data_IF_298680433317
#
_entry.id   IF_298680433317
#
_cell.length_a   1.000
_cell.length_b   1.000
_cell.length_c   1.000
_cell.angle_alpha   90.00
_cell.angle_beta   90.00
_cell.angle_gamma   90.00
#
_symmetry.space_group_name_H-M   'P 1'
#
loop_
_entity.id
_entity.type
_entity.pdbx_description
1 polymer ?
#
# COMPACT_ATOMS: atom_id res chain seq x y z
N UNK A 1 24.69 0.03 -58.00
CA UNK A 1 24.26 1.35 -57.95
C UNK A 1 22.79 1.38 -56.96
N UNK A 2 22.96 1.29 -55.72
CA UNK A 2 23.15 2.82 -54.93
C UNK A 2 23.24 1.96 -53.16
N UNK A 3 23.69 2.43 -52.36
CA UNK A 3 24.23 1.82 -51.39
C UNK A 3 22.75 2.21 -50.49
N UNK A 4 23.47 1.90 -48.96
CA UNK A 4 22.22 2.21 -48.03
C UNK A 4 22.67 2.74 -46.90
N UNK A 5 21.44 3.44 -47.28
CA UNK A 5 21.70 4.85 -45.78
C UNK A 5 22.50 4.65 -44.85
N UNK A 6 23.51 5.05 -43.99
CA UNK A 6 23.63 4.94 -42.10
C UNK A 6 23.03 5.41 -41.52
N UNK A 7 22.03 4.65 -41.07
CA UNK A 7 21.26 5.19 -39.54
C UNK A 7 22.32 5.65 -38.72
N UNK A 8 21.94 6.77 -38.37
CA UNK A 8 22.49 8.11 -37.19
C UNK A 8 21.90 7.44 -35.78
N UNK A 9 22.79 7.05 -35.18
CA UNK A 9 22.80 6.96 -33.41
C UNK A 9 22.05 8.03 -32.99
N UNK A 10 20.34 8.19 -32.48
CA UNK A 10 20.26 9.16 -31.44
C UNK A 10 20.96 9.42 -30.18
N UNK A 11 21.20 10.41 -29.53
CA UNK A 11 21.43 9.74 -28.08
C UNK A 11 20.35 9.94 -27.12
N UNK A 12 20.75 8.93 -26.23
CA UNK A 12 19.96 8.54 -24.84
C UNK A 12 19.18 10.06 -24.18
N UNK A 13 18.38 10.38 -24.28
CA UNK A 13 17.87 11.35 -23.06
C UNK A 13 18.56 11.39 -22.08
N UNK A 14 19.56 11.82 -21.25
CA UNK A 14 19.29 11.94 -20.00
C UNK A 14 17.84 12.28 -19.00
N UNK A 15 17.02 11.42 -18.64
CA UNK A 15 16.57 12.13 -17.27
C UNK A 15 16.81 12.88 -16.67
N UNK A 16 16.97 14.17 -16.82
CA UNK A 16 16.55 15.13 -15.70
C UNK A 16 15.97 14.43 -14.38
N UNK A 17 17.06 13.93 -13.53
CA UNK A 17 16.45 14.14 -12.50
C UNK A 17 17.04 15.45 -11.61
N UNK A 18 15.72 16.34 -11.38
CA UNK A 18 15.25 17.31 -10.70
C UNK A 18 16.00 17.25 -9.42
N UNK A 19 17.39 17.56 -9.15
CA UNK A 19 18.26 17.81 -8.22
C UNK A 19 17.32 18.43 -7.10
N UNK A 20 17.02 17.55 -6.17
CA UNK A 20 16.23 17.87 -4.63
C UNK A 20 17.12 18.94 -3.73
N UNK A 21 18.39 18.62 -4.20
CA UNK A 21 18.88 20.12 -3.88
C UNK A 21 17.99 21.47 -4.47
N UNK A 22 18.10 21.78 -5.85
CA UNK A 22 17.31 22.78 -6.79
C UNK A 22 16.17 22.69 -6.10
N UNK A 23 15.02 21.96 -5.75
CA UNK A 23 14.20 21.72 -5.06
C UNK A 23 14.04 22.81 -3.94
N UNK A 24 14.71 22.16 -3.02
CA UNK A 24 15.50 23.36 -1.61
C UNK A 24 15.96 24.13 -1.59
N UNK A 25 16.86 24.67 -2.65
CA UNK A 25 17.38 26.21 -2.84
C UNK A 25 16.75 27.19 -3.13
N UNK A 26 15.05 26.57 -4.18
CA UNK A 26 13.89 27.14 -4.61
C UNK A 26 12.97 27.80 -3.26
N UNK A 27 13.08 26.90 -2.57
CA UNK A 27 12.76 27.34 -1.13
C UNK A 27 13.43 27.97 -0.29
N UNK A 28 14.63 27.97 -0.52
CA UNK A 28 15.15 28.98 0.26
C UNK A 28 15.62 30.24 -0.17
N UNK A 29 15.73 30.64 -1.51
CA UNK A 29 15.17 31.65 -2.26
C UNK A 29 13.82 32.65 -2.06
N UNK A 30 12.54 31.71 -1.70
CA UNK A 30 11.69 32.88 -1.95
C UNK A 30 11.94 33.41 -0.67
N UNK A 31 12.52 33.48 0.23
CA UNK A 31 13.02 33.92 1.77
C UNK A 31 13.63 35.47 1.57
N UNK A 32 14.42 35.56 0.46
CA UNK A 32 15.59 36.33 0.55
C UNK A 32 15.18 37.49 -0.29
N UNK A 33 13.72 37.23 -1.15
CA UNK A 33 13.46 38.57 -1.74
C UNK A 33 12.51 39.47 -1.40
N UNK A 34 12.21 39.36 -0.17
CA UNK A 34 11.17 40.79 0.54
C UNK A 34 12.53 41.58 1.64
N UNK A 35 13.15 41.58 1.54
CA UNK A 35 14.46 42.30 2.41
C UNK A 35 15.25 43.10 1.48
N UNK A 36 15.05 44.17 0.52
CA UNK A 36 15.35 45.67 -0.04
C UNK A 36 14.71 46.70 -0.69
N UNK A 37 14.44 47.44 0.43
CA UNK A 37 14.08 48.46 0.11
C UNK A 37 13.80 49.60 1.20
N UNK A 38 14.43 50.85 1.25
CA UNK A 38 13.65 52.24 1.46
C UNK A 38 13.80 52.77 3.17
N UNK A 39 14.89 53.14 2.83
CA UNK A 39 15.23 54.41 4.31
C UNK A 39 14.06 55.16 4.85
N UNK A 40 14.44 55.13 6.44
CA UNK A 40 13.42 56.41 7.14
C UNK A 40 13.24 55.76 8.57
N UNK A 41 13.98 56.44 9.23
CA UNK A 41 13.69 56.55 10.89
C UNK A 41 12.57 56.72 11.55
N UNK A 42 13.23 55.69 12.32
CA UNK A 42 11.32 55.50 13.27
C UNK A 42 11.65 54.36 14.34
N UNK A 43 12.05 54.65 15.70
CA UNK A 43 11.86 53.93 16.59
C UNK A 43 10.55 52.90 16.61
N UNK A 44 10.19 52.09 16.45
CA UNK A 44 9.14 51.22 16.36
C UNK A 44 9.34 50.19 17.31
N UNK A 45 8.69 49.61 18.28
CA UNK A 45 9.11 48.66 18.67
C UNK A 45 8.40 46.96 17.73
N UNK A 46 9.46 46.12 17.51
CA UNK A 46 8.93 44.94 16.93
C UNK A 46 7.69 44.40 17.22
N UNK A 47 6.82 44.12 17.31
CA UNK A 47 5.87 43.22 17.46
C UNK A 47 6.23 42.02 17.65
N UNK A 48 6.84 41.28 19.05
CA UNK A 48 6.91 39.93 19.54
C UNK A 48 5.69 39.19 18.47
N UNK A 49 6.31 37.48 18.85
CA UNK A 49 5.40 36.93 17.46
C UNK A 49 3.47 36.91 18.61
N UNK A 50 2.86 36.70 18.20
CA UNK A 50 1.34 36.95 18.33
C UNK A 50 1.48 35.89 19.35
N UNK A 51 0.29 35.61 20.51
CA UNK A 51 0.71 35.35 21.99
C UNK A 51 -0.35 33.93 20.83
N UNK A 52 0.27 32.72 21.18
CA UNK A 52 -0.54 31.60 21.03
C UNK A 52 -2.29 31.42 21.94
N UNK A 53 -2.95 30.91 21.35
CA UNK A 53 -4.24 31.42 21.50
C UNK A 53 -4.42 30.49 22.70
N UNK A 54 -4.72 31.61 23.83
CA UNK A 54 -5.17 31.07 25.10
C UNK A 54 -5.49 29.57 25.29
N UNK A 55 -4.67 28.89 26.01
CA UNK A 55 -4.39 27.74 25.98
C UNK A 55 -6.31 26.78 26.36
N UNK A 56 -6.20 25.86 25.94
CA UNK A 56 -7.61 24.34 26.13
C UNK A 56 -8.07 25.27 27.49
N UNK A 57 -9.59 24.75 27.87
CA UNK A 57 -9.63 24.85 29.33
C UNK A 57 -9.35 23.39 29.74
N UNK A 58 -8.88 23.55 31.04
CA UNK A 58 -8.08 22.02 31.49
C UNK A 58 -8.83 20.91 31.48
N UNK A 59 -10.29 21.40 31.57
CA UNK A 59 -11.02 20.34 31.62
C UNK A 59 -11.19 19.53 30.35
N UNK A 60 -10.89 19.58 29.32
CA UNK A 60 -10.77 19.06 27.64
C UNK A 60 -9.70 18.22 27.65
N UNK A 61 -8.86 18.84 28.03
CA UNK A 61 -7.32 18.07 28.44
C UNK A 61 -7.30 16.53 29.10
N UNK A 62 -8.04 16.62 30.01
CA UNK A 62 -8.60 15.08 30.67
C UNK A 62 -9.50 14.29 29.92
N UNK A 63 -10.08 14.69 29.04
CA UNK A 63 -10.76 13.76 27.80
C UNK A 63 -10.24 13.20 26.79
N UNK A 64 -9.19 13.55 26.05
CA UNK A 64 -8.57 13.43 25.34
C UNK A 64 -7.41 12.30 25.33
N UNK A 65 -7.39 11.37 24.26
CA UNK A 65 -6.86 10.15 24.54
C UNK A 65 -5.75 9.73 24.14
N UNK A 66 -4.56 9.34 24.70
CA UNK A 66 -3.06 9.57 24.35
C UNK A 66 -2.71 9.08 22.97
N UNK A 67 -1.90 9.31 21.69
CA UNK A 67 -1.74 9.19 20.92
C UNK A 67 -1.89 7.50 20.56
N UNK A 68 -0.65 6.66 21.14
CA UNK A 68 -0.27 5.26 20.65
C UNK A 68 -1.94 4.98 21.36
N UNK A 69 -2.30 5.03 22.35
CA UNK A 69 -3.99 4.90 22.56
C UNK A 69 -4.88 4.79 21.76
N UNK A 70 -4.78 5.74 20.83
CA UNK A 70 -6.31 6.19 19.71
C UNK A 70 -5.74 5.18 18.83
N UNK A 71 -4.39 4.70 18.28
CA UNK A 71 -4.42 3.96 17.27
C UNK A 71 -4.50 2.16 17.66
N UNK A 72 -4.44 1.48 18.79
CA UNK A 72 -5.00 0.63 19.22
C UNK A 72 -6.21 0.51 19.53
N UNK A 73 -7.23 1.56 20.23
CA UNK A 73 -8.73 1.50 20.13
C UNK A 73 -9.13 1.68 18.03
N UNK A 74 -8.52 2.18 17.77
CA UNK A 74 -9.28 2.17 16.17
C UNK A 74 -8.64 0.99 15.81
N UNK A 75 -7.54 0.20 15.83
CA UNK A 75 -7.00 -0.80 15.23
C UNK A 75 -8.48 -2.04 16.18
N UNK A 76 -8.66 -1.77 17.26
CA UNK A 76 -9.58 -3.14 17.87
C UNK A 76 -10.76 -3.20 17.20
N UNK A 77 -10.92 -1.59 17.21
CA UNK A 77 -12.68 -1.36 16.72
C UNK A 77 -12.95 -2.39 15.26
N UNK A 78 -11.97 -1.91 14.58
CA UNK A 78 -11.85 -3.29 13.28
C UNK A 78 -12.27 -4.31 13.43
N UNK A 79 -11.75 -4.84 14.48
CA UNK A 79 -12.06 -6.45 14.76
C UNK A 79 -13.17 -7.00 15.16
N UNK A 80 -13.84 -7.60 14.28
CA UNK A 80 -15.67 -7.70 14.64
C UNK A 80 -15.81 -8.46 15.93
N UNK A 81 -16.65 -8.51 16.60
CA UNK A 81 -16.70 -9.11 17.84
C UNK A 81 -18.41 -9.77 17.15
N UNK A 82 -17.29 -10.67 16.23
CA UNK A 82 -18.87 -11.60 15.47
C UNK A 82 -18.52 -13.20 16.53
N UNK A 83 -19.63 -13.89 16.73
CA UNK A 83 -19.96 -14.74 17.26
C UNK A 83 -18.74 -16.29 17.23
N UNK A 84 -17.48 -16.85 17.80
CA UNK A 84 -16.65 -17.91 17.46
C UNK A 84 -17.06 -18.47 16.75
N UNK A 85 -17.34 -18.48 15.39
CA UNK A 85 -17.94 -18.75 13.99
C UNK A 85 -17.30 -20.07 13.13
N UNK A 86 -17.74 -20.96 13.01
CA UNK A 86 -17.44 -21.36 12.31
C UNK A 86 -16.76 -21.45 11.09
N UNK A 87 -15.30 -21.85 11.02
CA UNK A 87 -14.88 -21.66 9.34
C UNK A 87 -13.60 -20.86 9.05
N UNK A 88 -12.80 -20.82 9.70
CA UNK A 88 -11.22 -20.63 8.78
C UNK A 88 -10.95 -18.83 8.89
N UNK A 89 -12.24 -18.14 8.24
CA UNK A 89 -11.82 -16.89 8.77
C UNK A 89 -10.74 -16.25 9.37
N UNK A 90 -10.37 -15.39 9.12
CA UNK A 90 -9.51 -14.45 9.76
C UNK A 90 -9.95 -14.23 10.97
N UNK A 91 -9.55 -13.39 12.10
CA UNK A 91 -10.46 -12.92 12.83
C UNK A 91 -10.35 -11.73 12.69
N UNK A 92 -11.31 -11.15 12.43
CA UNK A 92 -11.68 -9.52 12.32
C UNK A 92 -12.60 -8.78 11.03
N UNK A 93 -12.93 -10.04 10.55
CA UNK A 93 -13.83 -9.51 9.31
C UNK A 93 -15.17 -9.17 9.19
N UNK A 94 -15.61 -8.31 9.55
CA UNK A 94 -17.27 -7.64 9.46
C UNK A 94 -17.67 -8.19 8.27
N UNK A 95 -17.33 -8.07 7.21
CA UNK A 95 -17.94 -9.21 5.66
C UNK A 95 -17.47 -10.32 5.64
N UNK A 96 -18.30 -11.35 5.09
CA UNK A 96 -18.27 -12.54 4.72
C UNK A 96 -17.24 -12.96 3.72
N UNK A 97 -16.53 -13.79 3.50
CA UNK A 97 -15.30 -13.53 2.64
C UNK A 97 -16.07 -13.96 1.33
N UNK A 98 -15.29 -13.80 0.39
CA UNK A 98 -15.92 -13.50 -1.02
C UNK A 98 -15.04 -14.49 -1.76
N UNK A 99 -15.45 -15.48 -3.07
CA UNK A 99 -14.94 -15.82 -3.87
C UNK A 99 -14.57 -14.61 -4.82
N UNK A 100 -13.73 -14.05 -5.74
CA UNK A 100 -12.89 -13.20 -6.08
C UNK A 100 -11.80 -13.72 -7.55
N UNK A 101 -12.15 -13.12 -9.09
CA UNK A 101 -11.41 -13.22 -9.81
C UNK A 101 -10.01 -13.26 -9.38
N UNK A 102 -8.82 -14.02 -10.29
CA UNK A 102 -7.50 -13.56 -9.56
C UNK A 102 -7.12 -12.02 -10.47
N UNK A 103 -8.15 -11.59 -11.58
CA UNK A 103 -7.64 -10.06 -12.14
C UNK A 103 -8.44 -9.17 -10.97
N UNK A 104 -9.01 -9.91 -10.07
CA UNK A 104 -9.75 -8.65 -9.11
C UNK A 104 -9.13 -8.53 -7.79
N UNK A 105 -8.60 -9.66 -6.94
CA UNK A 105 -7.86 -10.44 -6.22
C UNK A 105 -6.46 -9.54 -5.86
N UNK A 106 -5.94 -9.10 -7.09
CA UNK A 106 -4.83 -8.03 -5.97
C UNK A 106 -4.97 -7.01 -5.11
N UNK A 107 -4.07 -7.09 -3.74
CA UNK A 107 -3.89 -6.59 -2.70
C UNK A 107 -4.96 -7.03 -1.77
N UNK A 108 -5.98 -7.82 -2.01
CA UNK A 108 -6.73 -8.44 -1.17
C UNK A 108 -5.84 -9.49 -0.12
N UNK A 109 -6.58 -9.77 0.48
CA UNK A 109 -6.07 -10.91 1.69
C UNK A 109 -7.09 -12.04 1.57
N UNK A 110 -5.87 -12.89 1.79
CA UNK A 110 -6.80 -14.78 2.17
C UNK A 110 -7.62 -14.91 2.70
N UNK A 111 -8.50 -15.41 2.87
CA UNK A 111 -9.28 -15.76 3.73
C UNK A 111 -9.92 -17.21 3.78
N UNK A 112 -9.11 -17.93 2.77
CA UNK A 112 -8.40 -19.60 2.94
C UNK A 112 -7.40 -19.72 2.42
N UNK A 113 -6.66 -20.87 3.14
CA UNK A 113 -5.60 -21.13 2.46
C UNK A 113 -5.39 -21.15 1.03
N UNK A 114 -4.18 -21.19 0.09
CA UNK A 114 -4.18 -22.02 -1.02
C UNK A 114 -3.57 -23.17 -0.74
N UNK A 115 -4.27 -24.06 -1.32
CA UNK A 115 -3.71 -25.43 -1.97
C UNK A 115 -3.38 -25.89 -3.29
N UNK A 116 -2.16 -26.47 -3.73
CA UNK A 116 -1.82 -26.41 -4.50
C UNK A 116 -3.05 -27.57 -5.21
N UNK A 117 -4.01 -27.22 -6.26
CA UNK A 117 -4.81 -27.98 -6.69
C UNK A 117 -4.36 -29.31 -8.23
N UNK A 118 -3.32 -29.03 -8.62
CA UNK A 118 -1.94 -29.78 -9.37
C UNK A 118 -0.69 -29.98 -8.84
N UNK A 119 0.24 -31.08 -9.37
CA UNK A 119 1.36 -31.12 -8.95
C UNK A 119 2.20 -29.63 -9.50
N UNK A 120 2.80 -28.96 -9.44
CA UNK A 120 4.04 -28.42 -10.05
C UNK A 120 5.06 -28.68 -10.16
N UNK A 121 5.67 -28.71 -11.12
CA UNK A 121 5.05 -28.93 -12.36
C UNK A 121 3.99 -29.93 -12.59
N UNK A 122 2.97 -29.83 -13.88
CA UNK A 122 1.78 -31.02 -13.23
C UNK A 122 2.49 -32.51 -14.60
N UNK A 123 3.68 -32.41 -14.97
CA UNK A 123 3.93 -33.65 -15.66
C UNK A 123 5.66 -33.19 -15.78
N UNK A 124 5.87 -34.02 -15.71
CA UNK A 124 7.92 -34.18 -16.19
C UNK A 124 8.03 -33.47 -17.08
N UNK A 125 9.18 -32.16 -17.18
CA UNK A 125 9.32 -31.61 -18.23
C UNK A 125 10.98 -31.34 -18.60
N UNK A 126 11.10 -30.67 -19.98
CA UNK A 126 12.85 -30.25 -20.05
C UNK A 126 13.29 -28.93 -19.39
N UNK A 127 14.09 -29.28 -18.97
CA UNK A 127 14.64 -28.28 -18.15
C UNK A 127 15.53 -27.18 -19.68
N UNK A 128 15.71 -27.65 -20.50
CA UNK A 128 16.39 -26.98 -21.69
C UNK A 128 15.95 -27.54 -22.69
N UNK A 129 16.53 -26.69 -24.10
CA UNK A 129 16.70 -27.56 -25.14
C UNK A 129 17.34 -28.09 -25.40
N UNK A 130 16.66 -29.29 -26.32
CA UNK A 130 18.05 -30.58 -27.09
C UNK A 130 17.04 -32.07 -27.25
N UNK A 131 17.69 -32.74 -26.79
CA UNK A 131 16.76 -33.66 -27.49
C UNK A 131 17.12 -34.71 -25.99
N UNK A 132 15.26 -35.30 -25.36
CA UNK A 132 15.10 -36.07 -24.74
C UNK A 132 15.56 -37.52 -25.44
N UNK A 133 16.50 -38.34 -24.39
CA UNK A 133 17.16 -39.30 -24.76
C UNK A 133 16.93 -40.78 -24.12
N UNK A 134 16.49 -41.80 -24.43
CA UNK A 134 16.55 -43.25 -23.65
C UNK A 134 17.76 -44.18 -23.88
N UNK A 135 18.17 -44.65 -22.90
CA UNK A 135 18.90 -45.14 -22.66
C UNK A 135 20.76 -45.04 -22.56
N UNK A 136 21.76 -45.65 -23.15
CA UNK A 136 23.14 -45.19 -23.73
C UNK A 136 23.27 -45.02 -25.65
N UNK A 137 24.02 -43.72 -25.53
CA UNK A 137 23.93 -43.36 -26.79
C UNK A 137 25.17 -44.66 -27.33
N UNK A 138 25.11 -44.28 -28.85
CA UNK A 138 24.56 -42.97 -29.72
C UNK A 138 23.13 -43.61 -30.17
N UNK A 139 22.24 -42.51 -30.21
CA UNK A 139 21.22 -42.23 -30.48
C UNK A 139 20.40 -42.19 -31.79
N UNK A 140 19.09 -42.92 -32.07
CA UNK A 140 18.76 -42.73 -33.29
C UNK A 140 18.14 -41.86 -33.35
N UNK A 141 18.06 -40.35 -34.10
CA UNK A 141 17.17 -39.19 -33.63
C UNK A 141 15.82 -39.43 -34.35
N UNK A 142 14.54 -39.58 -33.85
CA UNK A 142 13.17 -39.42 -34.74
C UNK A 142 12.78 -37.94 -35.21
N UNK A 143 12.05 -38.04 -36.42
CA UNK A 143 12.34 -36.68 -37.37
C UNK A 143 10.61 -36.21 -36.15
N UNK A 144 10.15 -36.61 -35.40
CA UNK A 144 9.29 -35.98 -34.50
C UNK A 144 9.95 -35.00 -33.59
N UNK A 145 9.05 -33.72 -33.35
CA UNK A 145 10.17 -32.89 -32.02
C UNK A 145 8.41 -32.87 -31.56
N UNK A 146 9.05 -32.74 -29.82
CA UNK A 146 8.01 -32.24 -29.29
C UNK A 146 8.41 -30.98 -28.12
N UNK A 147 7.42 -30.25 -28.63
CA UNK A 147 6.88 -28.92 -28.47
C UNK A 147 6.18 -28.55 -26.92
N UNK A 148 6.65 -27.45 -26.57
CA UNK A 148 5.51 -27.34 -25.35
C UNK A 148 4.00 -27.06 -25.39
N UNK A 149 3.05 -27.13 -24.77
CA UNK A 149 1.80 -27.10 -25.31
C UNK A 149 0.78 -27.99 -26.06
N UNK A 150 2.37 -29.16 -26.68
CA UNK A 150 1.27 -30.46 -27.37
C UNK A 150 2.05 -31.78 -26.72
N UNK A 151 0.79 -32.87 -26.95
CA UNK A 151 0.60 -33.91 -26.81
C UNK A 151 1.91 -34.70 -26.12
N UNK A 152 1.81 -35.34 -25.74
CA UNK A 152 3.09 -36.59 -25.13
C UNK A 152 3.52 -37.35 -26.66
N UNK A 153 5.03 -37.35 -26.90
CA UNK A 153 5.36 -37.73 -27.87
C UNK A 153 5.21 -39.21 -27.33
N UNK A 154 5.45 -39.69 -28.58
CA UNK A 154 5.63 -41.72 -27.94
C UNK A 154 6.56 -41.89 -27.07
N UNK A 155 6.45 -43.05 -26.17
CA UNK A 155 7.25 -43.40 -25.53
C UNK A 155 8.80 -43.68 -26.44
N UNK A 156 9.96 -43.56 -25.95
CA UNK A 156 11.20 -43.69 -26.45
C UNK A 156 12.06 -45.02 -26.15
N UNK A 157 12.22 -45.62 -27.24
CA UNK A 157 13.26 -46.64 -26.52
C UNK A 157 14.77 -46.53 -26.51
N UNK A 158 15.09 -47.44 -25.97
CA UNK A 158 16.47 -47.84 -25.85
C UNK A 158 17.32 -47.47 -27.23
N UNK A 159 18.49 -46.26 -26.95
CA UNK A 159 18.82 -45.64 -28.42
C UNK A 159 18.12 -44.55 -29.26
N UNK A 160 17.08 -44.23 -28.98
CA UNK A 160 16.22 -43.43 -29.48
C UNK A 160 16.54 -41.92 -28.40
N UNK A 161 16.24 -41.13 -29.77
CA UNK A 161 16.39 -39.47 -29.31
C UNK A 161 15.03 -38.54 -29.94
N UNK A 162 14.57 -38.00 -28.94
CA UNK A 162 13.93 -36.66 -29.56
C UNK A 162 13.92 -35.24 -29.59
N UNK A 163 13.55 -34.36 -30.64
CA UNK A 163 14.10 -32.87 -30.42
C UNK A 163 13.08 -32.49 -29.22
N UNK A 164 13.20 -31.79 -28.35
CA UNK A 164 12.53 -31.64 -27.06
C UNK A 164 12.99 -30.06 -26.66
N UNK A 165 12.03 -29.40 -26.81
CA UNK A 165 12.19 -27.38 -26.40
C UNK A 165 11.80 -27.45 -24.61
N UNK A 166 12.35 -26.45 -24.23
CA UNK A 166 12.20 -26.17 -22.76
C UNK A 166 10.91 -26.19 -22.46
N UNK A 167 10.70 -26.73 -20.96
CA UNK A 167 9.01 -26.75 -20.94
C UNK A 167 7.92 -27.86 -21.58
N UNK A 168 8.63 -28.35 -22.63
CA UNK A 168 7.58 -29.79 -23.19
C UNK A 168 8.14 -30.82 -22.44
N UNK A 169 6.87 -31.20 -21.93
CA UNK A 169 6.41 -32.65 -21.49
C UNK A 169 7.19 -33.93 -21.90
N UNK A 170 8.17 -34.86 -21.51
CA UNK A 170 9.15 -35.43 -21.53
C UNK A 170 8.07 -36.75 -21.66
N UNK A 171 8.66 -37.52 -23.34
CA UNK A 171 8.41 -38.65 -23.07
C UNK A 171 8.61 -40.01 -22.17
N UNK A 172 7.61 -41.01 -22.35
CA UNK A 172 7.97 -41.45 -21.79
C UNK A 172 8.90 -42.50 -21.70
N UNK A 173 9.87 -42.94 -20.62
CA UNK A 173 11.32 -43.90 -20.89
C UNK A 173 12.12 -43.02 -21.40
N UNK A 174 12.36 -41.46 -20.95
CA UNK A 174 13.29 -41.02 -21.60
C UNK A 174 14.29 -40.99 -20.17
N UNK A 175 15.32 -41.05 -20.40
CA UNK A 175 16.48 -41.09 -18.90
C UNK A 175 17.17 -40.02 -19.22
N UNK A 176 17.26 -38.97 -19.91
CA UNK A 176 18.21 -37.41 -20.18
C UNK A 176 17.61 -36.91 -21.06
N UNK A 177 17.75 -35.36 -20.61
CA UNK A 177 17.72 -34.47 -22.00
C UNK A 177 19.23 -34.25 -22.24
N UNK A 178 19.29 -34.10 -23.45
CA UNK A 178 20.90 -33.74 -24.28
C UNK A 178 20.92 -32.36 -24.28
N UNK A 179 21.46 -31.40 -23.75
CA UNK A 179 21.32 -30.06 -24.37
C UNK A 179 22.10 -29.63 -25.65
N UNK A 180 21.00 -28.97 -26.97
CA UNK A 180 21.75 -28.65 -28.09
C UNK A 180 22.69 -28.67 -28.02
N UNK A 181 23.77 -27.72 -27.04
CA UNK A 181 25.22 -27.23 -27.45
C UNK A 181 26.43 -28.67 -26.94
N UNK A 182 25.60 -29.57 -26.91
CA UNK A 182 26.42 -30.98 -26.34
C UNK A 182 26.10 -32.11 -27.20
N UNK A 183 25.13 -32.14 -27.80
CA UNK A 183 24.72 -32.98 -29.07
C UNK A 183 25.29 -32.81 -30.19
N UNK A 184 25.89 -33.76 -31.13
CA UNK A 184 26.50 -33.65 -32.20
C UNK A 184 26.08 -34.98 -32.99
N UNK A 185 25.20 -34.54 -33.76
CA UNK A 185 24.57 -35.65 -35.29
C UNK A 185 25.60 -35.85 -36.22
N UNK A 186 25.91 -37.65 -36.33
CA UNK A 186 26.73 -38.18 -37.21
C UNK A 186 26.17 -37.64 -39.01
N UNK A 187 27.38 -38.64 -39.57
CA UNK A 187 26.75 -39.01 -40.62
C UNK A 187 25.99 -39.51 -40.88
N UNK A 188 25.32 -40.46 -40.39
CA UNK A 188 24.26 -41.90 -40.29
C UNK A 188 23.19 -41.03 -39.53
N UNK A 189 22.89 -40.23 -39.37
CA UNK A 189 21.53 -39.45 -38.43
C UNK A 189 21.76 -39.44 -37.24
N UNK A 190 22.77 -40.00 -36.37
CA UNK A 190 22.70 -40.80 -34.79
C UNK A 190 23.48 -39.63 -34.39
N UNK A 191 22.73 -39.68 -33.07
CA UNK A 191 23.09 -38.28 -32.08
C UNK A 191 24.23 -38.75 -31.60
N UNK A 192 25.36 -37.78 -30.75
CA UNK A 192 26.35 -38.43 -30.17
C UNK A 192 26.25 -37.10 -28.70
N UNK A 193 26.53 -37.64 -27.58
CA UNK A 193 27.12 -36.83 -26.71
C UNK A 193 28.74 -36.50 -26.19
N UNK A 194 28.77 -35.12 -26.30
CA UNK A 194 30.34 -34.37 -26.19
C UNK A 194 30.56 -34.34 -24.51
N UNK A 195 29.76 -34.76 -23.98
CA UNK A 195 29.85 -35.10 -22.10
C UNK A 195 29.23 -36.04 -21.53
N UNK A 196 29.90 -36.52 -20.50
CA UNK A 196 29.02 -37.52 -19.67
C UNK A 196 28.15 -37.08 -19.04
N UNK A 197 26.85 -37.72 -19.09
CA UNK A 197 25.61 -37.92 -19.24
C UNK A 197 25.13 -38.67 -17.54
N UNK A 198 23.73 -37.83 -16.90
CA UNK A 198 23.46 -38.77 -15.79
C UNK A 198 22.00 -38.80 -15.73
N UNK A 199 21.56 -39.77 -15.41
CA UNK A 199 20.04 -39.95 -15.51
C UNK A 199 19.31 -38.93 -14.54
N UNK A 200 18.19 -38.72 -15.11
CA UNK A 200 17.36 -37.42 -14.95
C UNK A 200 18.03 -36.11 -15.20
N UNK A 201 19.43 -36.14 -16.07
CA UNK A 201 19.69 -34.69 -16.38
C UNK A 201 18.68 -33.74 -16.80
N UNK A 202 18.94 -32.61 -16.51
CA UNK A 202 17.78 -31.70 -16.92
C UNK A 202 16.42 -32.01 -17.77
N UNK A 203 16.39 -32.62 -16.33
CA UNK A 203 14.33 -33.37 -16.41
C UNK A 203 14.12 -32.31 -14.82
N UNK A 204 12.88 -31.92 -15.03
CA UNK A 204 12.42 -30.99 -14.34
C UNK A 204 11.25 -32.32 -13.67
N UNK A 205 11.04 -32.94 -12.69
CA UNK A 205 9.88 -34.10 -12.19
C UNK A 205 8.93 -33.17 -11.86
N UNK A 206 7.73 -34.10 -12.01
CA UNK A 206 6.89 -33.60 -12.01
C UNK A 206 6.50 -33.36 -10.40
N UNK A 207 6.05 -32.57 -9.34
CA UNK A 207 5.53 -32.16 -8.36
C UNK A 207 6.78 -31.67 -7.34
N UNK A 208 7.77 -31.44 -8.32
CA UNK A 208 8.98 -30.86 -8.04
C UNK A 208 9.10 -30.13 -7.03
N UNK A 209 8.23 -29.13 -7.22
CA UNK A 209 8.13 -27.11 -6.56
C UNK A 209 6.69 -27.67 -4.98
N UNK A 210 5.77 -28.83 -6.07
CA UNK A 210 4.49 -28.90 -5.06
C UNK A 210 3.76 -29.96 -5.41
N UNK A 211 3.24 -30.50 -4.95
CA UNK A 211 2.26 -31.94 -4.63
C UNK A 211 0.65 -31.46 -4.56
N UNK A 212 -0.22 -31.87 -5.17
CA UNK A 212 -1.96 -31.76 -5.41
C UNK A 212 -2.18 -32.14 -3.82
N UNK A 213 -2.68 -30.75 -3.13
CA UNK A 213 -2.74 -31.01 -2.00
C UNK A 213 -1.80 -29.74 -0.87
N UNK A 214 -0.65 -29.93 -1.56
CA UNK A 214 0.18 -29.07 -0.91
C UNK A 214 -0.34 -27.92 -0.38
N UNK A 215 0.06 -27.23 1.64
CA UNK A 215 -0.40 -25.52 1.26
C UNK A 215 0.31 -25.33 0.50
N UNK A 216 0.24 -24.47 -0.50
CA UNK A 216 1.50 -22.82 -0.44
C UNK A 216 1.33 -21.72 0.32
N UNK A 217 0.39 -21.67 0.34
CA UNK A 217 0.21 -19.86 1.10
C UNK A 217 -0.96 -20.06 2.16
N UNK A 218 -0.64 -19.38 3.89
CA UNK A 218 -1.74 -19.84 4.76
C UNK A 218 -2.82 -18.43 4.37
N UNK A 219 -4.13 -18.70 5.52
CA UNK A 219 -5.17 -17.53 5.37
C UNK A 219 -4.35 -16.09 6.09
N UNK A 220 -4.76 -15.28 5.68
CA UNK A 220 -3.91 -13.85 5.95
C UNK A 220 -3.11 -13.51 4.79
N UNK A 221 -2.80 -14.40 4.43
CA UNK A 221 -2.09 -13.66 3.26
C UNK A 221 -1.92 -12.78 2.37
N UNK A 222 -1.45 -11.84 1.82
CA UNK A 222 -2.00 -10.44 1.51
C UNK A 222 -1.47 -10.99 0.03
N UNK A 223 -2.99 -10.78 -1.74
CA UNK A 223 -2.46 -11.15 -2.76
C UNK A 223 -1.75 -10.38 -3.12
N UNK A 224 -0.49 -10.76 -3.65
CA UNK A 224 0.48 -9.67 -4.65
C UNK A 224 0.47 -10.26 -6.07
N UNK A 225 1.32 -9.49 -7.08
CA UNK A 225 1.42 -9.95 -7.94
C UNK A 225 2.30 -11.76 -8.17
N UNK A 226 2.95 -11.69 -7.24
CA UNK A 226 3.84 -12.58 -7.82
C UNK A 226 2.75 -14.17 -6.71
N UNK A 227 1.35 -13.77 -5.86
CA UNK A 227 0.50 -14.94 -5.28
C UNK A 227 -0.35 -15.02 -6.24
N UNK A 228 -0.46 -14.15 -7.06
CA UNK A 228 -1.56 -14.68 -8.14
C UNK A 228 -0.98 -15.36 -9.52
N UNK A 229 0.42 -15.35 -9.71
CA UNK A 229 0.81 -16.05 -10.49
C UNK A 229 1.17 -17.52 -9.87
N UNK A 230 1.27 -17.84 -8.17
CA UNK A 230 1.44 -19.32 -7.59
C UNK A 230 -0.08 -19.76 -8.00
N UNK A 231 -1.47 -18.77 -7.48
CA UNK A 231 -2.83 -19.31 -7.39
C UNK A 231 -2.76 -19.84 -9.01
N UNK A 232 -2.78 -19.11 -9.91
CA UNK A 232 -2.92 -19.16 -11.11
C UNK A 232 -2.16 -20.86 -11.94
N UNK A 233 -1.01 -20.75 -11.19
CA UNK A 233 -0.20 -22.28 -11.66
C UNK A 233 -0.67 -23.35 -11.15
N UNK A 234 -1.13 -22.94 -9.71
CA UNK A 234 -1.71 -24.05 -8.85
C UNK A 234 -3.10 -24.72 -9.32
N UNK A 235 -3.77 -23.70 -10.05
CA UNK A 235 -4.91 -23.86 -11.15
C UNK A 235 -5.56 -23.73 -10.71
N UNK A 236 -6.23 -22.18 -9.90
CA UNK A 236 -7.21 -21.33 -9.26
C UNK A 236 -7.48 -19.95 -10.93
N UNK A 237 -8.48 -20.25 -10.83
CA UNK A 237 -9.57 -19.01 -11.36
C UNK A 237 -9.89 -18.17 -10.89
N UNK A 238 -10.61 -18.53 -9.54
CA UNK A 238 -10.80 -17.59 -8.28
C UNK A 238 -9.99 -18.00 -6.64
N UNK A 239 -10.00 -16.94 -5.91
CA UNK A 239 -9.34 -17.33 -4.28
C UNK A 239 -10.73 -16.85 -3.67
N UNK A 240 -10.85 -17.30 -2.55
CA UNK A 240 -11.62 -17.01 -1.57
C UNK A 240 -10.89 -15.85 -0.49
N UNK A 241 -11.38 -14.36 -0.69
CA UNK A 241 -10.52 -13.37 0.02
C UNK A 241 -11.14 -12.16 0.50
N UNK A 242 -10.70 -11.53 1.51
CA UNK A 242 -11.64 -10.71 2.44
C UNK A 242 -12.12 -9.61 1.66
N UNK A 243 -13.22 -9.03 1.41
CA UNK A 243 -13.74 -7.84 0.38
C UNK A 243 -13.23 -6.61 1.35
N UNK A 244 -13.07 -5.44 0.22
CA UNK A 244 -12.29 -4.45 0.70
C UNK A 244 -13.64 -3.62 1.51
N UNK A 245 -13.08 -3.02 2.89
CA UNK A 245 -13.67 -2.12 3.66
C UNK A 245 -14.03 -1.02 2.68
N UNK A 246 -16.06 -0.83 2.55
CA UNK A 246 -16.75 0.21 2.04
C UNK A 246 -16.33 1.49 2.56
N UNK A 247 -15.95 2.97 2.28
CA UNK A 247 -15.63 3.62 2.88
C UNK A 247 -16.38 4.96 2.08
N UNK A 248 -17.16 5.73 2.74
CA UNK A 248 -18.19 7.05 1.82
C UNK A 248 -17.06 8.20 2.73
N UNK A 249 -17.11 9.31 2.07
CA UNK A 249 -16.23 10.52 2.79
C UNK A 249 -17.82 11.91 2.52
N UNK A 250 -18.02 12.26 3.36
CA UNK A 250 -18.56 13.56 3.81
C UNK A 250 -17.33 14.49 3.87
N UNK A 251 -17.71 15.27 3.09
CA UNK A 251 -16.99 16.92 3.11
C UNK A 251 -18.12 17.83 3.57
N UNK A 252 -17.93 18.54 4.87
CA UNK A 252 -18.24 19.17 4.97
C UNK A 252 -18.09 20.60 5.13
N UNK A 253 -18.79 21.65 5.40
CA UNK A 253 -18.52 22.72 5.39
C UNK A 253 -18.91 23.80 4.10
N UNK A 254 -19.80 25.03 4.20
CA UNK A 254 -20.65 25.74 3.26
C UNK A 254 -19.68 26.78 2.35
N UNK A 255 -18.46 26.67 2.99
CA UNK A 255 -16.96 27.78 3.29
C UNK A 255 -16.35 26.92 1.54
N UNK A 256 -16.64 25.50 1.06
CA UNK A 256 -15.67 25.03 0.16
C UNK A 256 -16.32 24.59 -0.78
N UNK A 257 -15.37 25.43 -1.86
CA UNK A 257 -15.22 25.67 -3.17
C UNK A 257 -14.78 24.38 -4.14
N UNK A 258 -15.75 23.99 -5.01
CA UNK A 258 -14.98 22.68 -5.76
C UNK A 258 -14.08 22.96 -7.07
N UNK A 259 -14.23 24.20 -7.58
CA UNK A 259 -13.57 24.31 -8.59
C UNK A 259 -13.29 25.98 -8.33
N UNK A 260 -11.95 26.60 -8.87
CA UNK A 260 -11.78 27.99 -9.43
C UNK A 260 -10.71 28.63 -8.13
N UNK A 261 -10.49 30.17 -7.81
CA UNK A 261 -9.52 30.03 -6.85
C UNK A 261 -10.47 30.77 -5.57
N UNK A 262 -9.89 30.66 -4.30
CA UNK A 262 -10.60 31.02 -3.22
C UNK A 262 -11.24 32.89 -3.16
N UNK A 263 -12.12 32.93 -3.12
CA UNK A 263 -12.83 34.44 -3.12
C UNK A 263 -13.95 34.41 -2.12
N UNK A 264 -14.20 35.66 -1.73
CA UNK A 264 -15.28 36.28 -1.01
C UNK A 264 -15.56 35.36 0.98
N UNK A 265 -14.09 34.72 1.04
CA UNK A 265 -14.08 33.91 2.33
C UNK A 265 -14.38 32.10 1.84
N UNK A 266 -14.84 32.34 0.60
CA UNK A 266 -14.54 30.60 0.46
C UNK A 266 -13.28 30.25 0.01
N UNK A 267 -12.76 28.93 0.13
CA UNK A 267 -11.75 28.32 0.21
C UNK A 267 -11.80 27.15 -0.64
N UNK A 268 -10.74 26.80 -1.03
CA UNK A 268 -10.61 25.67 -1.83
C UNK A 268 -10.62 24.32 -1.14
N UNK A 269 -11.34 23.42 -1.21
CA UNK A 269 -11.50 21.83 -1.06
C UNK A 269 -10.42 21.44 -1.12
N UNK A 270 -9.54 21.13 -0.26
CA UNK A 270 -7.90 20.23 -0.52
C UNK A 270 -8.39 18.70 0.34
N UNK A 271 -9.42 18.39 0.77
CA UNK A 271 -9.50 17.17 1.53
C UNK A 271 -10.51 15.99 0.77
N UNK A 272 -11.47 16.61 -0.29
CA UNK A 272 -12.47 16.06 -1.47
C UNK A 272 -11.51 15.17 -1.76
N UNK A 273 -10.38 15.97 -2.82
CA UNK A 273 -9.64 15.34 -4.00
C UNK A 273 -8.81 14.14 -3.06
N UNK A 274 -8.11 14.99 -2.44
CA UNK A 274 -7.20 14.17 -1.21
C UNK A 274 -8.00 12.81 -0.88
N UNK A 275 -8.88 12.35 -0.13
CA UNK A 275 -8.92 11.81 0.46
C UNK A 275 -9.60 10.06 -0.45
N UNK A 276 -9.94 10.49 -1.34
CA UNK A 276 -10.35 9.04 -1.95
C UNK A 276 -8.94 8.34 -2.68
N UNK A 277 -8.09 9.59 -3.11
CA UNK A 277 -7.17 8.29 -3.30
C UNK A 277 -6.07 7.37 -2.29
N UNK A 278 -6.42 8.27 -1.20
CA UNK A 278 -5.34 8.02 -0.24
C UNK A 278 -6.36 6.22 0.58
N UNK A 279 -7.89 6.49 0.32
CA UNK A 279 -8.57 5.28 1.10
C UNK A 279 -8.05 4.10 0.48
N UNK A 280 -8.46 4.61 -0.47
CA UNK A 280 -8.00 3.10 -1.89
C UNK A 280 -6.43 2.92 -1.66
N UNK A 281 -5.70 3.15 -1.95
CA UNK A 281 -4.45 3.33 -1.34
C UNK A 281 -4.52 2.09 -0.48
N UNK A 282 -4.86 2.55 0.87
CA UNK A 282 -4.77 1.96 2.07
C UNK A 282 -5.92 0.38 1.98
N UNK A 283 -6.31 0.31 0.98
CA UNK A 283 -7.37 -0.71 0.37
C UNK A 283 -9.01 -0.45 0.23
N UNK A 284 -9.31 0.25 1.30
CA UNK A 284 -10.70 0.52 0.78
C UNK A 284 -11.29 0.80 -0.71
N UNK A 285 -12.37 0.41 -0.42
CA UNK A 285 -13.70 0.81 -1.45
C UNK A 285 -14.45 1.74 -1.28
N UNK A 286 -14.06 2.97 -1.91
CA UNK A 286 -13.94 4.53 -1.88
C UNK A 286 -15.34 4.35 -2.67
N UNK A 287 -17.05 3.96 -1.70
CA UNK A 287 -18.16 3.92 -2.61
C UNK A 287 -19.19 5.36 -3.15
N UNK A 288 -18.74 6.36 -2.21
CA UNK A 288 -18.89 7.69 -2.53
C UNK A 288 -18.21 9.06 -1.51
N UNK A 289 -18.72 10.08 -2.29
CA UNK A 289 -17.92 11.24 -1.80
C UNK A 289 -18.91 12.35 -2.17
N UNK A 290 -19.66 13.08 -0.73
CA UNK A 290 -20.55 13.65 -0.85
C UNK A 290 -20.15 14.73 -0.50
N UNK A 291 -20.85 16.14 -0.27
CA UNK A 291 -20.63 17.45 0.04
C UNK A 291 -22.12 17.91 1.22
N UNK A 292 -21.99 18.39 2.21
CA UNK A 292 -22.80 18.46 2.69
C UNK A 292 -22.17 19.91 3.48
N UNK A 293 -23.45 21.11 3.03
CA UNK A 293 -23.73 22.30 4.00
C UNK A 293 -23.50 22.15 5.49
N UNK A 294 -23.27 23.28 6.28
CA UNK A 294 -23.71 23.15 7.39
C UNK A 294 -24.91 23.20 8.06
N UNK A 295 -25.89 21.77 7.80
CA UNK A 295 -27.33 21.52 7.87
C UNK A 295 -26.58 20.06 8.91
N UNK A 296 -27.26 19.98 9.69
CA UNK A 296 -27.14 18.94 11.05
C UNK A 296 -28.56 17.99 10.40
N UNK A 297 -29.56 18.36 9.66
CA UNK A 297 -30.34 17.39 9.26
C UNK A 297 -29.87 16.69 8.20
N UNK A 298 -29.90 17.18 7.16
CA UNK A 298 -28.76 16.70 6.20
C UNK A 298 -27.64 15.98 6.40
N UNK A 299 -26.93 16.32 7.18
CA UNK A 299 -25.67 15.07 7.85
C UNK A 299 -26.23 14.01 8.54
N UNK A 300 -27.05 14.29 9.53
CA UNK A 300 -28.22 13.05 10.36
C UNK A 300 -28.77 11.93 9.08
N UNK A 301 -29.25 12.73 7.71
CA UNK A 301 -29.84 11.81 6.97
C UNK A 301 -28.24 11.29 5.87
N UNK A 302 -27.21 11.28 5.92
CA UNK A 302 -26.39 11.19 5.13
C UNK A 302 -25.38 9.86 5.90
N UNK A 303 -25.12 9.99 7.42
CA UNK A 303 -24.62 9.03 8.33
C UNK A 303 -25.81 8.07 8.31
N UNK A 304 -27.07 8.17 8.57
CA UNK A 304 -28.08 7.07 8.60
C UNK A 304 -28.67 6.46 7.58
N UNK A 305 -28.26 6.82 6.38
CA UNK A 305 -28.47 6.23 5.23
C UNK A 305 -27.44 5.47 4.42
N UNK A 306 -25.76 5.69 5.28
CA UNK A 306 -24.70 5.23 4.21
C UNK A 306 -25.02 3.91 4.36
N UNK A 307 -24.56 2.99 3.72
CA UNK A 307 -23.96 1.07 3.17
C UNK A 307 -22.63 0.93 3.48
N UNK A 308 -21.73 2.05 3.79
CA UNK A 308 -20.35 1.98 4.25
C UNK A 308 -20.11 0.86 5.27
N UNK A 309 -19.02 0.51 5.41
CA UNK A 309 -18.45 0.20 7.00
C UNK A 309 -17.65 1.43 7.50
N UNK A 310 -17.46 2.19 6.92
CA UNK A 310 -16.55 3.06 7.59
C UNK A 310 -16.88 4.59 6.62
N UNK A 311 -17.22 5.72 7.61
CA UNK A 311 -18.02 6.76 7.38
C UNK A 311 -16.47 7.86 7.78
N UNK A 312 -16.10 8.55 6.75
CA UNK A 312 -14.87 9.24 7.24
C UNK A 312 -15.44 11.25 6.72
N UNK A 313 -15.41 11.86 7.64
CA UNK A 313 -15.82 13.54 8.31
C UNK A 313 -15.21 14.06 7.86
N UNK A 314 -15.07 15.20 7.05
CA UNK A 314 -13.91 16.24 6.82
C UNK A 314 -14.94 17.78 7.29
N UNK A 315 -13.51 18.08 8.81
CA UNK A 315 -14.49 19.02 9.64
C UNK A 315 -15.81 18.62 10.42
N UNK A 316 -15.99 19.99 10.66
CA UNK A 316 -17.32 19.28 12.24
C UNK A 316 -17.05 18.58 13.60
N UNK A 317 -15.50 18.80 13.70
CA UNK A 317 -15.19 17.78 15.19
C UNK A 317 -14.87 18.47 16.24
N UNK A 318 -14.53 19.82 15.80
CA UNK A 318 -14.47 20.98 17.07
C UNK A 318 -15.36 21.63 17.66
N UNK A 319 -15.37 22.30 18.81
CA UNK A 319 -15.98 22.75 19.56
C UNK A 319 -16.86 24.08 18.71
N UNK A 320 -17.19 24.05 17.80
CA UNK A 320 -17.66 25.44 16.92
C UNK A 320 -19.16 25.61 17.06
N UNK A 321 -19.84 26.48 16.94
CA UNK A 321 -21.44 26.58 16.37
C UNK A 321 -21.30 26.18 15.46
N UNK A 322 -20.38 25.61 14.56
CA UNK A 322 -21.39 24.62 13.15
C UNK A 322 -21.03 23.31 13.13
N UNK A 323 -20.34 23.09 14.46
CA UNK A 323 -19.75 21.33 14.46
C UNK A 323 -20.72 20.10 14.71
N UNK A 324 -21.43 19.88 14.16
CA UNK A 324 -22.66 19.00 14.23
C UNK A 324 -22.35 17.58 14.04
N UNK A 325 -21.29 17.15 14.26
CA UNK A 325 -20.55 15.95 14.37
C UNK A 325 -21.14 14.85 15.30
N UNK A 326 -20.19 15.84 16.36
CA UNK A 326 -20.73 15.33 17.99
C UNK A 326 -22.54 15.03 18.45
N UNK A 327 -23.15 16.32 18.52
CA UNK A 327 -24.37 15.92 18.44
C UNK A 327 -25.46 15.20 17.28
N UNK A 328 -24.86 15.41 16.44
CA UNK A 328 -25.79 13.64 15.65
C UNK A 328 -25.57 12.53 15.94
N UNK A 329 -24.05 12.45 16.42
CA UNK A 329 -23.50 11.06 16.98
C UNK A 329 -24.44 10.76 18.13
N UNK A 330 -24.84 11.81 19.69
CA UNK A 330 -25.60 11.38 20.39
C UNK A 330 -26.25 10.70 19.85
N UNK A 331 -27.54 11.69 19.13
CA UNK A 331 -28.97 11.68 19.01
C UNK A 331 -29.00 10.62 18.39
N UNK A 332 -28.25 9.33 17.18
CA UNK A 332 -28.24 8.12 16.79
C UNK A 332 -28.16 7.55 18.01
N UNK A 333 -27.58 7.66 19.04
CA UNK A 333 -26.85 6.81 19.64
C UNK A 333 -25.51 5.95 19.89
N UNK A 334 -24.83 7.14 18.84
CA UNK A 334 -23.24 6.31 18.74
C UNK A 334 -22.33 6.66 19.95
N UNK A 335 -21.54 5.06 19.97
CA UNK A 335 -20.81 5.38 20.89
C UNK A 335 -19.33 5.83 20.20
N UNK A 336 -18.55 7.01 21.37
CA UNK A 336 -17.25 7.62 21.04
C UNK A 336 -16.26 6.88 21.55
N UNK A 337 -15.72 5.70 20.74
CA UNK A 337 -14.16 5.19 21.46
C UNK A 337 -13.42 6.10 21.18
N UNK A 338 -13.07 7.24 20.27
CA UNK A 338 -12.32 8.07 20.82
C UNK A 338 -12.75 9.83 20.69
N UNK A 339 -12.42 10.73 21.70
CA UNK A 339 -12.87 11.85 21.62
C UNK A 339 -11.73 12.53 21.99
N UNK A 340 -11.05 13.08 20.69
CA UNK A 340 -9.80 13.92 21.05
C UNK A 340 -8.75 13.00 21.07
N UNK A 341 -7.51 13.43 20.21
CA UNK A 341 -6.58 12.76 20.67
C UNK A 341 -5.24 13.70 20.86
N UNK A 342 -4.33 13.57 22.19
CA UNK A 342 -3.39 14.15 22.57
C UNK A 342 -2.18 13.97 21.28
N UNK A 343 -2.44 14.30 20.38
CA UNK A 343 -1.35 14.86 19.16
C UNK A 343 -1.79 16.19 17.88
N UNK A 344 -0.67 16.94 17.98
CA UNK A 344 -0.06 18.03 16.99
C UNK A 344 0.27 17.58 15.61
N UNK A 345 -0.15 18.46 14.38
CA UNK A 345 -2.22 18.67 14.82
C UNK A 345 -2.63 17.37 14.37
N UNK A 346 -4.30 18.08 15.03
CA UNK A 346 -5.33 16.79 14.54
C UNK A 346 -5.74 16.29 15.93
N UNK A 347 -5.59 17.21 17.27
CA UNK A 347 -6.28 16.83 18.25
C UNK A 347 -7.72 16.57 18.51
N UNK A 348 -8.47 17.33 17.84
CA UNK A 348 -10.36 17.27 17.46
C UNK A 348 -10.81 16.03 17.08
N UNK A 349 -10.07 15.31 16.20
CA UNK A 349 -10.36 13.56 15.43
C UNK A 349 -11.19 13.29 16.72
N UNK A 350 -11.88 12.15 16.12
CA UNK A 350 -12.73 11.64 16.63
C UNK A 350 -12.94 10.19 16.21
N UNK A 351 -13.16 9.20 16.61
CA UNK A 351 -13.61 7.57 16.52
C UNK A 351 -15.17 6.79 16.92
N UNK A 352 -16.32 6.89 16.04
CA UNK A 352 -17.30 6.54 16.73
C UNK A 352 -18.44 4.94 16.14
N UNK A 353 -18.97 4.37 16.73
CA UNK A 353 -19.34 2.85 15.51
C UNK A 353 -20.77 3.39 16.28
N UNK A 354 -21.58 3.14 15.60
CA UNK A 354 -23.11 3.04 15.12
C UNK A 354 -23.61 1.69 15.69
N UNK A 355 -24.74 1.98 16.56
CA UNK A 355 -25.46 1.08 16.64
C UNK A 355 -25.47 -0.48 15.53
N UNK A 356 -25.30 -0.11 14.41
CA UNK A 356 -25.14 -0.95 13.20
C UNK A 356 -23.89 -1.57 12.84
N UNK A 357 -23.00 -1.08 14.21
CA UNK A 357 -21.65 -1.75 13.80
C UNK A 357 -21.02 -0.41 12.84
N UNK A 358 -21.31 0.46 12.17
CA UNK A 358 -20.57 0.72 11.08
C UNK A 358 -19.95 1.95 12.10
N UNK A 359 -18.80 2.43 11.41
CA UNK A 359 -17.44 3.35 11.77
C UNK A 359 -17.78 4.70 11.17
N UNK A 360 -17.68 5.51 12.14
CA UNK A 360 -17.18 7.29 11.65
C UNK A 360 -15.80 7.73 12.51
N UNK A 361 -15.47 7.87 11.27
CA UNK A 361 -13.99 8.95 11.75
C UNK A 361 -13.98 10.08 11.04
N UNK A 362 -14.00 11.05 12.06
CA UNK A 362 -14.07 12.83 12.13
C UNK A 362 -13.27 13.38 11.89
N UNK A 363 -12.11 13.84 10.92
CA UNK A 363 -11.46 14.51 10.68
C UNK A 363 -11.45 15.90 10.59
N UNK A 364 -10.80 16.23 11.25
CA UNK A 364 -10.26 18.18 11.57
C UNK A 364 -10.31 18.43 10.24
N UNK A 365 -11.06 20.10 9.60
CA UNK A 365 -11.01 20.61 8.52
C UNK A 365 -9.33 20.83 7.44
N UNK A 366 -8.19 21.43 8.81
CA UNK A 366 -7.25 21.31 8.54
C UNK A 366 -6.43 20.60 7.76
N UNK A 367 -5.95 20.52 6.67
CA UNK A 367 -5.18 19.08 5.98
C UNK A 367 -4.33 18.55 6.45
N UNK A 368 -3.03 18.95 6.99
CA UNK A 368 -2.14 18.66 8.09
C UNK A 368 -3.06 17.61 9.11
N UNK A 369 -3.68 18.53 9.60
CA UNK A 369 -4.71 17.71 10.59
C UNK A 369 -5.35 16.82 10.37
N UNK A 370 -6.13 16.63 9.05
CA UNK A 370 -6.56 15.88 8.60
C UNK A 370 -6.17 14.36 8.61
N UNK A 371 -4.84 14.61 7.93
CA UNK A 371 -3.95 13.43 7.59
C UNK A 371 -3.57 13.06 8.85
N UNK A 372 -2.78 13.69 9.58
CA UNK A 372 -2.91 13.17 11.10
C UNK A 372 -4.03 11.98 11.83
N UNK A 373 -5.14 12.78 11.85
CA UNK A 373 -6.26 12.15 12.11
C UNK A 373 -6.36 10.69 11.01
N UNK A 374 -6.44 11.04 10.00
CA UNK A 374 -6.39 9.94 9.16
C UNK A 374 -5.30 8.57 9.09
N UNK A 375 -4.50 9.11 9.47
CA UNK A 375 -2.57 7.97 10.30
C UNK A 375 -3.44 7.31 11.26
N UNK A 376 -4.14 8.12 12.40
CA UNK A 376 -3.96 7.52 13.91
C UNK A 376 -5.24 6.92 13.88
N UNK A 377 -6.54 7.21 12.98
CA UNK A 377 -7.68 6.41 13.55
C UNK A 377 -7.66 5.82 12.16
N UNK A 378 -8.12 6.08 10.88
CA UNK A 378 -8.68 5.84 9.85
C UNK A 378 -7.83 4.58 9.26
N UNK A 379 -6.26 4.59 9.19
CA UNK A 379 -5.66 3.72 8.92
C UNK A 379 -5.50 2.60 9.15
N UNK A 380 -5.70 2.54 10.83
CA UNK A 380 -5.73 1.30 11.42
C UNK A 380 -6.45 0.40 11.87
N UNK A 381 -8.18 1.27 11.64
CA UNK A 381 -8.99 1.11 11.10
C UNK A 381 -9.36 0.31 9.98
N UNK A 382 -8.77 0.76 9.09
CA UNK A 382 -8.82 -0.02 7.77
C UNK A 382 -8.28 -1.18 7.76
N UNK A 383 -7.26 -1.42 8.04
CA UNK A 383 -6.23 -2.35 8.48
C UNK A 383 -6.53 -3.35 8.86
N UNK A 384 -7.46 -3.29 9.82
CA UNK A 384 -8.11 -4.65 10.51
C UNK A 384 -9.56 -4.82 9.59
N UNK A 385 -10.18 -4.00 9.10
CA UNK A 385 -11.46 -4.29 8.58
C UNK A 385 -11.01 -5.25 7.17
N UNK A 386 -9.86 -4.76 6.61
CA UNK A 386 -9.39 -5.38 5.25
C UNK A 386 -8.40 -6.69 5.69
N UNK A 387 -8.91 -7.25 7.02
CA UNK A 387 -7.57 -8.18 7.74
C UNK A 387 -5.88 -8.14 7.32
N UNK A 388 -5.74 -6.96 6.55
CA UNK A 388 -4.48 -6.36 6.65
C UNK A 388 -3.12 -6.39 7.93
N UNK A 389 -2.28 -7.04 7.69
CA UNK A 389 -1.21 -7.05 8.81
C UNK A 389 -0.95 -5.44 9.07
N UNK A 390 -0.34 -5.16 9.94
CA UNK A 390 -0.18 -4.17 10.59
C UNK A 390 1.45 -4.17 10.34
N UNK A 391 1.93 -2.80 9.54
CA UNK A 391 3.47 -2.81 8.76
C UNK A 391 3.78 -2.55 10.56
N UNK A 392 5.39 -3.32 10.31
CA UNK A 392 6.30 -3.56 11.77
C UNK A 392 6.93 -2.09 11.61
N UNK A 393 6.52 -1.36 13.51
CA UNK A 393 7.23 0.09 13.43
C UNK A 393 9.00 0.11 12.97
N UNK A 394 9.47 0.85 12.66
CA UNK A 394 10.13 1.56 12.45
C UNK A 394 11.01 2.62 12.65
N UNK A 395 12.04 2.68 13.09
CA UNK A 395 12.46 4.50 13.36
C UNK A 395 13.85 4.90 12.53
N UNK A 396 14.00 6.10 12.52
CA UNK A 396 15.19 6.48 11.85
C UNK A 396 15.62 7.56 12.51
N UNK A 397 17.00 7.75 13.16
CA UNK A 397 17.51 9.33 13.56
C UNK A 397 17.17 10.61 12.89
N UNK A 398 16.75 11.39 13.47
CA UNK A 398 16.29 12.57 12.59
C UNK A 398 17.59 13.48 12.27
N UNK A 399 17.50 14.03 11.17
CA UNK A 399 18.52 14.67 10.82
C UNK A 399 18.96 16.13 11.47
N UNK A 400 17.58 16.45 11.90
CA UNK A 400 17.68 17.96 12.85
C UNK A 400 17.16 17.84 14.13
N UNK A 401 17.01 18.67 14.96
CA UNK A 401 15.93 19.35 16.28
C UNK A 401 14.49 19.51 15.83
N UNK A 402 13.75 18.78 16.41
CA UNK A 402 12.60 18.83 16.10
C UNK A 402 11.92 19.62 17.55
N UNK A 403 11.07 20.78 17.51
CA UNK A 403 10.76 21.37 18.44
C UNK A 403 9.48 20.25 19.02
N UNK A 404 9.33 19.99 20.51
CA UNK A 404 7.95 19.25 20.83
C UNK A 404 6.93 19.98 21.23
N UNK A 405 5.82 19.68 21.60
CA UNK A 405 4.27 20.17 22.33
C UNK A 405 4.50 19.90 23.71
N UNK A 406 4.31 20.32 24.55
CA UNK A 406 4.82 20.18 26.12
C UNK A 406 3.87 19.03 26.41
N UNK A 407 3.19 18.59 25.72
CA UNK A 407 2.38 17.18 26.70
C UNK A 407 1.45 16.02 25.42
N UNK A 408 1.53 17.13 23.93
CA UNK A 408 1.23 16.41 22.94
C UNK A 408 2.28 15.42 21.96
N UNK A 409 1.92 14.09 21.50
CA UNK A 409 2.85 14.17 20.23
C UNK A 409 2.76 14.77 18.99
N UNK A 410 3.65 15.10 18.23
CA UNK A 410 3.82 15.71 17.42
C UNK A 410 3.74 14.74 16.00
N UNK A 411 3.11 15.30 14.87
CA UNK A 411 3.20 13.77 13.58
C UNK A 411 4.08 15.55 12.76
N UNK A 412 5.38 15.01 12.20
CA UNK A 412 5.83 15.98 11.08
C UNK A 412 5.98 15.45 10.35
N UNK A 413 5.70 15.88 8.83
CA UNK A 413 6.80 15.52 7.33
C UNK A 413 7.85 15.21 7.38
N UNK A 414 8.32 14.24 6.88
CA UNK A 414 10.03 14.03 6.67
C UNK A 414 10.12 13.41 5.19
N UNK A 415 11.29 13.71 4.48
CA UNK A 415 11.85 13.02 3.58
C UNK A 415 13.30 11.98 4.40
N UNK A 416 13.00 10.87 3.59
CA UNK A 416 13.78 9.96 3.85
C UNK A 416 15.52 10.15 3.08
N UNK A 417 16.82 10.40 3.77
CA UNK A 417 18.12 10.60 3.12
C UNK A 417 18.79 9.33 3.58
N UNK A 418 19.19 8.45 2.74
CA UNK A 418 19.82 7.25 3.38
C UNK A 418 18.87 6.97 4.63
N UNK A 419 20.37 6.80 5.68
CA UNK A 419 19.73 6.22 7.44
C UNK A 419 19.26 7.32 8.24
N UNK A 420 18.50 8.44 7.39
CA UNK A 420 18.13 9.89 8.48
C UNK A 420 16.89 9.99 8.12
N UNK A 421 15.78 10.54 8.72
CA UNK A 421 14.73 11.33 8.80
C UNK A 421 15.23 13.16 8.38
N UNK A 422 14.76 13.97 7.85
CA UNK A 422 14.95 15.48 7.71
C UNK A 422 13.31 15.79 7.78
N UNK A 423 13.48 16.92 8.47
CA UNK A 423 11.81 17.43 9.21
C UNK A 423 11.96 18.54 8.06
N UNK A 424 10.90 18.81 7.25
CA UNK A 424 10.02 19.40 6.64
C UNK A 424 9.28 20.60 7.48
N UNK A 425 10.02 21.91 6.99
CA UNK A 425 9.36 22.84 7.47
C UNK A 425 7.82 23.52 7.43
N UNK A 426 7.12 23.24 6.07
CA UNK A 426 5.83 22.81 6.84
C UNK A 426 5.12 22.48 7.33
N UNK A 427 5.28 22.21 8.44
CA UNK A 427 4.19 21.63 9.16
C UNK A 427 2.91 22.08 10.29
N UNK A 428 2.80 23.22 9.50
CA UNK A 428 1.65 23.90 10.12
C UNK A 428 0.08 22.91 10.14
N UNK A 429 -1.11 23.08 10.79
CA UNK A 429 -1.90 22.05 10.80
C UNK A 429 -2.78 22.59 9.48
N UNK A 430 -2.87 23.53 8.74
CA UNK A 430 -3.20 23.73 7.52
C UNK A 430 -2.03 24.00 6.38
N UNK A 431 -1.22 23.33 6.70
CA UNK A 431 -0.30 23.02 5.13
C UNK A 431 -0.33 21.44 4.95
N UNK A 432 -0.26 21.51 3.37
CA UNK A 432 0.34 20.26 2.71
C UNK A 432 1.29 20.52 2.22
N UNK A 433 1.97 21.51 2.12
CA UNK A 433 3.49 21.48 1.21
C UNK A 433 4.32 20.61 1.45
N UNK A 434 4.23 20.31 3.25
CA UNK A 434 5.21 19.46 3.72
C UNK A 434 4.79 18.08 3.49
N UNK A 435 3.53 17.61 3.56
CA UNK A 435 3.15 16.27 3.36
C UNK A 435 3.32 15.85 1.42
N UNK A 436 2.98 16.97 1.11
CA UNK A 436 3.33 16.70 -0.34
C UNK A 436 4.82 16.56 -0.89
N UNK A 437 5.46 17.09 -0.14
CA UNK A 437 6.70 16.15 -0.45
C UNK A 437 7.48 14.95 0.81
N UNK A 438 6.63 14.82 1.71
CA UNK A 438 6.81 14.16 2.09
C UNK A 438 7.27 12.51 1.81
N UNK A 439 7.98 11.70 2.70
CA UNK A 439 7.78 10.36 2.45
C UNK A 439 7.26 9.84 3.22
N UNK A 440 7.39 9.92 4.76
CA UNK A 440 6.38 9.53 5.87
C UNK A 440 6.02 10.85 6.59
N UNK A 441 5.54 10.69 7.97
CA UNK A 441 5.30 11.49 8.70
C UNK A 441 6.27 10.75 10.64
N UNK A 442 7.26 11.23 10.67
CA UNK A 442 8.02 11.36 12.12
C UNK A 442 7.09 11.68 13.22
N UNK A 443 6.90 10.67 14.05
CA UNK A 443 6.36 10.44 15.25
C UNK A 443 7.16 11.36 16.41
N UNK A 444 6.77 12.88 16.78
CA UNK A 444 8.08 13.15 17.66
C UNK A 444 7.44 13.33 19.31
N UNK A 445 7.99 12.90 20.26
CA UNK A 445 6.93 12.85 21.65
C UNK A 445 7.02 14.00 22.12
N UNK A 446 6.43 14.52 23.07
CA UNK A 446 6.20 15.60 24.14
C UNK A 446 7.70 15.92 24.66
N UNK A 447 7.96 17.27 24.49
CA UNK A 447 8.74 17.83 24.73
C UNK A 447 10.03 18.10 23.38
N UNK A 448 9.70 16.77 22.61
CA UNK A 448 10.62 17.07 21.24
C UNK A 448 11.34 15.81 21.27
N UNK A 449 12.29 15.92 20.12
CA UNK A 449 13.14 15.26 19.34
C UNK A 449 14.75 15.99 19.10
N UNK A 450 15.57 15.26 19.52
CA UNK A 450 16.91 15.80 19.34
C UNK A 450 17.73 15.54 18.24
N UNK A 451 18.18 16.55 17.88
CA UNK A 451 19.31 15.55 16.38
C UNK A 451 19.90 14.29 16.49
N UNK A 452 19.77 12.98 15.72
CA UNK A 452 20.39 12.24 16.19
C UNK A 452 19.46 11.53 16.47
N UNK A 453 18.45 11.90 17.36
CA UNK A 453 17.62 10.80 17.85
C UNK A 453 16.21 9.83 17.45
N UNK A 454 16.09 9.19 17.52
CA UNK A 454 15.22 8.15 17.03
C UNK A 454 13.97 8.22 16.95
N UNK A 455 13.06 8.26 15.58
CA UNK A 455 12.00 8.30 16.02
C UNK A 455 11.19 7.56 14.51
N UNK A 456 9.80 7.13 15.33
CA UNK A 456 8.79 6.45 14.42
C UNK A 456 8.55 6.85 13.34
N UNK A 457 8.82 6.14 12.13
CA UNK A 457 7.80 7.00 10.84
C UNK A 457 6.50 6.30 10.54
N UNK A 458 5.97 7.11 9.93
CA UNK A 458 4.53 6.23 9.55
C UNK A 458 4.72 6.46 7.93
N UNK A 459 4.56 5.68 7.07
CA UNK A 459 4.67 5.93 5.81
C UNK A 459 3.77 6.10 5.24
N UNK A 460 3.79 7.13 4.08
CA UNK A 460 2.79 7.79 3.25
C UNK A 460 2.55 6.40 1.95
N UNK A 461 1.01 6.56 2.09
CA UNK A 461 0.70 5.16 0.85
C UNK A 461 1.07 5.46 -0.44
N UNK A 462 2.02 6.80 -0.78
CA UNK A 462 2.65 7.21 -2.28
C UNK A 462 4.31 7.00 -2.39
N UNK A 463 5.14 7.35 -1.01
CA UNK A 463 6.03 7.13 -0.59
C UNK A 463 6.20 5.74 -1.37
N UNK A 464 7.87 6.88 -2.48
CA UNK A 464 8.00 5.60 -3.15
C UNK A 464 8.87 4.69 -2.63
N UNK A 465 8.85 3.18 -2.56
CA UNK A 465 9.47 1.82 -2.45
C UNK A 465 10.80 1.72 -2.01
N UNK A 466 11.26 3.03 -2.20
CA UNK A 466 12.74 3.36 -2.59
C UNK A 466 14.15 2.88 -1.55
N UNK A 467 13.12 2.70 -0.13
CA UNK A 467 14.22 2.11 0.97
C UNK A 467 13.53 0.88 1.28
N UNK A 468 13.91 -0.38 1.40
CA UNK A 468 14.04 -1.63 1.89
C UNK A 468 12.26 -2.23 2.45
N UNK A 469 10.98 -1.73 1.05
CA UNK A 469 10.02 -2.97 1.36
C UNK A 469 10.78 -4.13 0.71
N UNK A 470 11.54 -4.54 1.33
CA UNK A 470 11.53 -6.53 1.23
C UNK A 470 10.17 -6.87 0.99
N UNK A 471 9.68 -7.23 -0.40
CA UNK A 471 8.68 -8.39 0.25
C UNK A 471 9.64 -9.47 0.19
N UNK A 472 9.17 -9.76 1.58
CA UNK A 472 9.47 -11.37 2.02
C UNK A 472 8.56 -11.89 2.48
#
# INVERSE_FOLDING_TARGET
>A
MTAPGTRADAPAEETDDLDVEEALALVREGHRETRDDGTGEGAGQVPGPSPQPAGEPPAERHRATAWPRAREIAARAGRAHGPKGAGGAPAGTRRAPVAVSLADALGLVLAAPLDALTDLPSFDTSAMDGWAVAGPGPWQVRDEGVLAGHAQGEPLTDGEAVRIATGARIPADTTAVLRTEHGRIDTQGRLHTTREMFHGQDIRPRGQECRNGDQLLPVGTLVTPAVLGLAAAAGYDTVTAVPRPRVEVLVLGDELLTEGLPHDGLIRDALGPMLPPWLRALGADVIAVRRIGDDAQALRKAVTGSKADLIVTTGGTASGPVDHVHPILERIGAELLVDGVKVRPGHPMLLARTKDHQHLVGLPGNPLAAVSGLLTLAEPLLRTLAARPAPEPYTLPLKEAVQGHPYDTRLIPVVLRGDHAVPLHYNGPAMLRGVAAADALAVVPPGGARQGEEAELLDLPWAAAGIGVCFT
#
